data_IF_864492779920
#
_entry.id   IF_864492779920
#
_cell.length_a   1.000
_cell.length_b   1.000
_cell.length_c   1.000
_cell.angle_alpha   90.00
_cell.angle_beta   90.00
_cell.angle_gamma   90.00
#
_symmetry.space_group_name_H-M   'P 1'
#
loop_
_entity.id
_entity.type
_entity.pdbx_description
1 polymer ?
#
# COMPACT_ATOMS: atom_id res chain seq x y z
N UNK A 1 -5.03 18.71 -17.88
CA UNK A 1 -4.38 17.38 -17.46
C UNK A 1 -5.86 16.37 -17.93
N UNK A 2 -5.13 15.49 -18.20
CA UNK A 2 -5.52 14.25 -18.06
C UNK A 2 -6.08 13.51 -17.39
N UNK A 3 -7.27 13.49 -16.94
CA UNK A 3 -7.91 12.49 -15.90
C UNK A 3 -7.18 11.20 -15.44
N UNK A 4 -6.79 10.60 -16.61
CA UNK A 4 -6.10 9.00 -16.52
C UNK A 4 -4.93 9.55 -15.37
N UNK A 5 -3.99 10.49 -16.34
CA UNK A 5 -2.74 10.63 -15.31
C UNK A 5 -2.77 11.27 -13.95
N UNK A 6 -3.73 11.44 -13.51
CA UNK A 6 -4.38 11.38 -11.68
C UNK A 6 -4.58 10.38 -11.59
N UNK A 7 -5.14 9.20 -12.10
CA UNK A 7 -5.55 7.85 -12.05
C UNK A 7 -3.97 7.19 -11.83
N UNK A 8 -3.17 7.02 -12.30
CA UNK A 8 -2.44 5.77 -12.51
C UNK A 8 -0.58 6.88 -11.98
N UNK A 9 -0.66 5.75 -10.89
CA UNK A 9 1.05 6.57 -10.16
C UNK A 9 1.97 5.97 -11.24
N UNK A 10 2.87 7.08 -10.54
CA UNK A 10 3.96 7.33 -11.27
C UNK A 10 4.68 6.73 -10.47
N UNK A 11 6.37 5.85 -11.18
CA UNK A 11 7.41 5.53 -10.56
C UNK A 11 7.43 5.22 -8.72
N UNK A 12 7.63 6.96 -8.36
CA UNK A 12 8.16 7.10 -7.21
C UNK A 12 6.51 6.37 -6.37
N UNK A 13 5.41 6.71 -7.11
CA UNK A 13 4.33 6.17 -5.89
C UNK A 13 4.33 4.67 -6.08
N UNK A 14 4.25 4.23 -7.22
CA UNK A 14 4.68 2.39 -7.30
C UNK A 14 5.92 2.12 -5.99
N UNK A 15 6.89 2.87 -6.34
CA UNK A 15 8.19 2.26 -5.11
C UNK A 15 7.34 2.41 -3.57
N UNK A 16 6.90 3.51 -3.51
CA UNK A 16 6.41 3.86 -2.00
C UNK A 16 5.33 2.65 -1.92
N UNK A 17 4.26 2.32 -2.58
CA UNK A 17 2.83 1.24 -2.20
C UNK A 17 3.49 0.29 -2.60
N UNK A 18 5.05 -0.02 -3.51
CA UNK A 18 5.09 -1.75 -3.21
C UNK A 18 6.05 -1.81 -2.03
N UNK A 19 7.02 -0.93 -1.78
CA UNK A 19 7.76 -0.83 -0.72
C UNK A 19 7.12 -1.62 0.69
N UNK A 20 5.70 -0.78 1.01
CA UNK A 20 4.99 -0.86 1.80
C UNK A 20 4.94 -2.13 1.92
N UNK A 21 4.54 -2.79 0.73
CA UNK A 21 3.52 -3.83 0.37
C UNK A 21 4.27 -5.55 0.84
N UNK A 22 5.58 -5.15 0.20
CA UNK A 22 6.74 -5.61 0.21
C UNK A 22 6.98 -6.25 1.87
N UNK A 23 7.32 -4.69 2.63
CA UNK A 23 7.64 -5.16 4.41
C UNK A 23 6.31 -5.79 5.34
N UNK A 24 5.08 -5.30 4.53
CA UNK A 24 4.19 -5.71 5.48
C UNK A 24 3.60 -7.73 5.02
N UNK A 25 3.80 -7.92 4.21
CA UNK A 25 4.03 -9.16 3.84
C UNK A 25 5.07 -9.74 4.16
N UNK A 26 6.38 -9.41 4.38
CA UNK A 26 7.66 -9.82 5.34
C UNK A 26 7.11 -10.34 7.06
N UNK A 27 6.19 -9.20 7.33
CA UNK A 27 5.90 -9.47 8.42
C UNK A 27 5.06 -9.95 9.15
N UNK A 28 4.29 -10.17 7.99
CA UNK A 28 2.86 -11.37 8.18
C UNK A 28 2.77 -12.75 7.81
N UNK A 29 4.25 -12.83 7.20
CA UNK A 29 4.32 -14.35 5.93
C UNK A 29 4.24 -14.32 5.01
N UNK A 30 3.45 -13.69 4.44
CA UNK A 30 2.45 -13.52 3.64
C UNK A 30 2.73 -13.47 2.17
N UNK A 31 3.03 -13.66 0.79
CA UNK A 31 3.36 -14.40 -0.43
C UNK A 31 2.65 -12.93 -1.12
N UNK A 32 4.00 -12.04 -1.75
CA UNK A 32 3.39 -10.79 -2.50
C UNK A 32 1.99 -11.35 -3.57
N UNK A 33 2.21 -12.24 -4.05
CA UNK A 33 1.47 -12.64 -5.10
C UNK A 33 -0.15 -13.33 -4.66
N UNK A 34 0.15 -13.76 -3.58
CA UNK A 34 -0.95 -14.54 -2.61
C UNK A 34 -2.20 -13.59 -2.67
N UNK A 35 -3.66 -14.05 -2.68
CA UNK A 35 -5.04 -13.22 -2.55
C UNK A 35 -4.72 -12.28 -0.86
N UNK A 36 -4.21 -12.90 -0.13
CA UNK A 36 -4.22 -11.58 1.25
C UNK A 36 -2.96 -10.23 0.91
N UNK A 37 -2.13 -10.92 0.14
CA UNK A 37 -1.15 -9.75 -0.33
C UNK A 37 -1.34 -8.88 -2.09
N UNK A 38 -2.33 -9.48 -2.48
CA UNK A 38 -3.80 -9.07 -3.32
C UNK A 38 -4.58 -7.78 -2.25
N UNK A 39 -5.20 -8.20 -1.41
CA UNK A 39 -5.95 -7.61 -0.92
C UNK A 39 -5.18 -6.55 0.13
N UNK A 40 -4.31 -7.00 0.32
CA UNK A 40 -2.87 -5.96 1.02
C UNK A 40 -2.68 -4.75 0.30
N UNK A 41 -2.46 -5.15 -0.81
CA UNK A 41 -2.04 -3.99 -1.86
C UNK A 41 -3.14 -3.14 -2.24
N UNK A 42 -4.51 -3.55 -2.32
CA UNK A 42 -5.88 -2.86 -2.40
C UNK A 42 -5.51 -2.01 -1.67
N UNK A 43 -5.86 -2.37 -0.48
CA UNK A 43 -5.76 -0.89 1.20
C UNK A 43 -4.70 -0.08 0.83
N UNK A 44 -3.77 -0.68 0.17
CA UNK A 44 -2.55 0.34 0.62
C UNK A 44 -2.95 1.64 -0.10
N UNK A 45 -2.52 1.17 -1.67
CA UNK A 45 -3.24 2.05 -2.47
C UNK A 45 -4.33 2.35 -2.50
N UNK A 46 -5.41 2.48 -1.69
CA UNK A 46 -6.33 3.11 -1.26
C UNK A 46 -6.04 4.59 -0.22
N UNK A 47 -5.41 4.10 0.65
CA UNK A 47 -4.67 4.74 1.80
C UNK A 47 -3.75 5.92 1.42
N UNK A 48 -2.67 4.92 0.45
CA UNK A 48 -1.88 6.26 -0.57
C UNK A 48 -2.72 7.24 -1.41
N UNK A 49 -3.87 6.73 -1.95
CA UNK A 49 -5.01 7.78 -2.55
C UNK A 49 -5.39 8.78 -1.77
N UNK A 50 -5.36 8.77 -0.02
CA UNK A 50 -6.14 9.40 0.77
C UNK A 50 -4.94 10.23 1.39
N UNK A 51 -3.86 10.24 1.22
CA UNK A 51 -2.75 10.86 1.81
C UNK A 51 -2.39 10.27 2.48
N UNK A 52 -1.62 9.03 2.34
CA UNK A 52 -0.51 8.35 3.14
C UNK A 52 0.08 8.33 2.22
N UNK A 53 1.22 9.09 1.45
CA UNK A 53 1.91 9.05 0.73
C UNK A 53 3.64 8.94 1.42
N UNK A 54 3.83 7.74 2.08
CA UNK A 54 5.10 7.93 2.64
C UNK A 54 4.81 5.92 3.14
N UNK A 55 5.83 5.47 2.87
CA UNK A 55 6.00 3.86 3.22
C UNK A 55 5.57 3.57 5.01
N UNK A 56 5.92 4.67 5.86
CA UNK A 56 5.82 4.39 7.12
C UNK A 56 4.46 4.40 7.40
N UNK A 57 3.76 5.89 7.24
CA UNK A 57 2.23 6.24 6.87
C UNK A 57 1.39 5.43 6.57
N UNK A 58 1.93 4.81 5.66
CA UNK A 58 0.81 3.28 4.77
C UNK A 58 1.04 2.13 5.88
N UNK A 59 2.03 2.24 6.29
CA UNK A 59 2.14 0.87 7.11
C UNK A 59 1.64 0.42 8.50
N UNK A 60 1.60 2.15 9.13
CA UNK A 60 0.87 2.55 10.40
C UNK A 60 -0.42 2.85 10.32
N UNK A 61 -1.11 3.22 9.46
CA UNK A 61 -2.71 2.77 8.68
C UNK A 61 -3.21 1.68 8.23
N UNK A 62 -2.32 0.91 7.92
CA UNK A 62 -2.47 -0.86 7.96
C UNK A 62 -2.45 -1.68 9.47
N UNK A 63 -1.79 -1.33 10.38
CA UNK A 63 -1.68 -1.88 11.57
C UNK A 63 -3.34 -1.27 12.55
N UNK A 64 -3.71 0.27 12.04
CA UNK A 64 -5.09 0.59 12.34
C UNK A 64 -5.95 0.30 12.03
N UNK A 65 -5.58 -0.37 10.75
CA UNK A 65 -7.20 -1.02 10.21
C UNK A 65 -6.98 -2.86 10.28
N UNK A 66 -6.39 -3.05 10.75
CA UNK A 66 -5.97 -4.95 11.55
C UNK A 66 -6.01 -5.16 12.77
N UNK A 67 -6.16 -4.15 13.24
CA UNK A 67 -6.64 -3.75 15.15
C UNK A 67 -5.57 -4.23 15.53
N UNK A 68 -4.34 -3.93 15.34
CA UNK A 68 -3.30 -4.11 16.45
C UNK A 68 -3.10 -3.00 16.59
N UNK A 69 -3.22 -2.55 17.86
CA UNK A 69 -2.91 -1.18 18.90
C UNK A 69 -2.78 -1.95 20.05
#
# INVERSE_FOLDING_TARGET
MSFLSDMALNQGEIEVVYGALAEWCAQNRTALDSDDGRDAATVMLGLYKTGHETKDSILEAMRRVNGDD
#
